data_IF_930718851413
#
_entry.id   IF_930718851413
#
_cell.length_a   1.000
_cell.length_b   1.000
_cell.length_c   1.000
_cell.angle_alpha   90.00
_cell.angle_beta   90.00
_cell.angle_gamma   90.00
#
_symmetry.space_group_name_H-M   'P 1'
#
loop_
_entity.id
_entity.type
_entity.pdbx_description
1 polymer ?
#
# COMPACT_ATOMS: atom_id res chain seq x y z
N UNK A 1 -3.14 -7.91 4.65
CA UNK A 1 -3.78 -8.56 3.80
C UNK A 1 -4.57 -9.90 3.99
N UNK A 2 -4.14 -10.40 5.23
CA UNK A 2 -4.78 -11.56 6.20
C UNK A 2 -5.40 -10.91 7.08
N UNK A 3 -6.29 -11.60 8.37
CA UNK A 3 -7.21 -10.94 8.95
C UNK A 3 -6.22 -12.15 10.08
N UNK A 4 -6.34 -11.03 11.10
CA UNK A 4 -5.62 -11.25 12.17
C UNK A 4 -6.92 -11.46 13.60
N UNK A 5 -6.46 -12.08 14.26
CA UNK A 5 -7.19 -12.17 16.05
C UNK A 5 -6.06 -12.76 16.99
N UNK A 6 -5.48 -11.51 18.18
CA UNK A 6 -4.50 -11.91 18.84
C UNK A 6 -3.06 -11.88 18.31
N UNK A 7 -2.89 -11.10 17.51
CA UNK A 7 -2.09 -10.75 16.29
C UNK A 7 -1.47 -12.06 15.82
N UNK A 8 -2.00 -12.86 15.47
CA UNK A 8 -1.85 -14.35 14.90
C UNK A 8 -2.68 -14.34 13.50
N UNK A 9 -2.51 -14.72 12.27
CA UNK A 9 -3.07 -15.31 11.22
C UNK A 9 -4.69 -15.62 11.60
N UNK A 10 -5.59 -15.71 11.68
CA UNK A 10 -7.08 -15.97 11.67
C UNK A 10 -7.11 -16.54 10.47
N UNK A 11 -7.65 -17.63 11.13
CA UNK A 11 -8.34 -18.86 10.11
C UNK A 11 -9.26 -18.46 9.18
N UNK A 12 -10.25 -16.99 9.51
CA UNK A 12 -11.29 -16.48 8.79
C UNK A 12 -10.49 -15.86 7.51
N UNK A 13 -10.67 -16.28 6.29
CA UNK A 13 -10.10 -15.48 5.35
C UNK A 13 -10.53 -14.45 5.19
N UNK A 14 -9.86 -13.34 4.34
CA UNK A 14 -9.94 -12.05 4.21
C UNK A 14 -10.67 -11.67 2.74
N UNK A 15 -11.36 -10.71 2.63
CA UNK A 15 -11.72 -10.58 0.89
C UNK A 15 -10.48 -10.24 -0.02
N UNK A 16 -9.09 -9.31 0.87
CA UNK A 16 -8.04 -9.41 -0.60
C UNK A 16 -7.80 -10.85 -0.55
N UNK A 17 -7.52 -12.12 0.55
CA UNK A 17 -7.19 -13.39 -0.07
C UNK A 17 -7.66 -13.73 -0.91
N UNK A 18 -9.20 -14.16 -0.95
CA UNK A 18 -10.50 -14.70 -1.67
C UNK A 18 -9.94 -14.24 -2.92
N UNK A 19 -9.89 -12.67 -2.98
CA UNK A 19 -9.82 -11.94 -4.32
C UNK A 19 -8.38 -12.61 -5.10
N UNK A 20 -7.67 -12.50 -4.44
CA UNK A 20 -5.85 -12.64 -4.86
C UNK A 20 -6.25 -14.72 -5.33
N UNK A 21 -6.86 -15.27 -4.30
CA UNK A 21 -7.02 -16.77 -4.88
C UNK A 21 -8.10 -17.02 -5.74
N UNK A 22 -8.73 -15.54 -6.44
CA UNK A 22 -9.58 -16.27 -7.64
C UNK A 22 -8.57 -16.09 -9.39
N UNK A 23 -7.38 -14.98 -8.66
CA UNK A 23 -6.46 -15.20 -9.44
C UNK A 23 -6.14 -15.61 -9.96
N UNK A 24 -5.94 -17.20 -9.20
CA UNK A 24 -4.50 -18.17 -9.13
C UNK A 24 -4.73 -18.68 -10.28
N UNK A 25 -5.18 -18.44 -11.82
CA UNK A 25 -4.89 -19.01 -12.73
C UNK A 25 -3.85 -18.46 -13.78
N UNK A 26 -4.56 -17.23 -13.16
CA UNK A 26 -3.94 -15.88 -14.31
C UNK A 26 -2.37 -15.60 -13.22
N UNK A 27 -2.45 -16.22 -12.23
CA UNK A 27 -0.80 -15.85 -11.56
C UNK A 27 -0.30 -17.05 -11.75
N UNK A 28 -0.63 -18.08 -12.49
CA UNK A 28 -0.05 -19.24 -12.32
C UNK A 28 0.51 -19.77 -11.20
N UNK A 29 0.21 -19.87 -10.15
CA UNK A 29 0.87 -20.03 -8.33
C UNK A 29 -0.60 -20.70 -8.25
N UNK A 30 0.56 -22.00 -7.11
CA UNK A 30 -0.88 -22.58 -6.10
C UNK A 30 -1.17 -22.14 -4.97
N UNK A 31 -2.28 -22.43 -4.64
CA UNK A 31 -2.91 -22.27 -3.06
C UNK A 31 -1.84 -21.90 -2.05
N UNK A 32 -1.00 -22.90 -2.09
CA UNK A 32 0.08 -22.76 -0.99
C UNK A 32 0.96 -21.76 -1.43
N UNK A 33 1.31 -21.21 -2.72
CA UNK A 33 2.35 -20.63 -2.66
C UNK A 33 1.81 -19.20 -2.36
N UNK A 34 0.50 -18.73 -3.09
CA UNK A 34 0.06 -17.79 -2.22
C UNK A 34 -0.31 -17.30 -0.97
N UNK A 35 -0.46 -17.99 -0.05
CA UNK A 35 -0.68 -18.46 0.97
C UNK A 35 0.68 -18.27 2.14
N UNK A 36 1.83 -18.97 1.34
CA UNK A 36 3.52 -18.61 2.02
C UNK A 36 3.33 -17.08 1.71
N UNK A 37 3.42 -16.67 0.51
CA UNK A 37 3.89 -15.49 0.33
C UNK A 37 3.02 -14.32 0.86
N UNK A 38 1.63 -14.35 1.38
CA UNK A 38 0.68 -13.56 1.81
C UNK A 38 1.09 -13.43 3.65
N UNK A 39 2.20 -14.23 4.01
CA UNK A 39 2.06 -14.15 5.72
C UNK A 39 3.24 -13.15 5.08
N UNK A 40 3.90 -12.73 3.96
CA UNK A 40 5.41 -11.65 4.16
C UNK A 40 4.52 -10.37 4.48
N UNK A 41 3.29 -10.40 4.76
CA UNK A 41 2.65 -9.13 3.79
C UNK A 41 3.06 -7.85 4.63
N UNK A 42 3.75 -8.16 6.15
CA UNK A 42 4.43 -7.17 7.30
C UNK A 42 5.77 -6.74 7.13
N UNK A 43 6.81 -7.68 6.16
CA UNK A 43 7.68 -7.45 5.69
C UNK A 43 7.88 -7.14 4.24
N UNK A 44 9.51 -6.45 4.31
CA UNK A 44 9.63 -6.21 3.14
C UNK A 44 10.09 -7.77 1.76
N UNK A 45 9.86 -7.96 2.06
CA UNK A 45 10.30 -9.52 1.87
C UNK A 45 9.04 -10.02 0.78
N UNK A 46 7.55 -9.18 1.03
CA UNK A 46 6.03 -9.53 0.21
C UNK A 46 6.70 -8.90 -0.94
N UNK A 47 7.39 -7.95 -1.08
CA UNK A 47 7.39 -7.24 -2.38
C UNK A 47 8.33 -7.81 -3.49
N UNK A 48 9.59 -8.77 -2.97
CA UNK A 48 9.90 -9.59 -3.18
C UNK A 48 9.42 -10.65 -3.52
N UNK A 49 8.28 -10.82 -3.82
CA UNK A 49 7.58 -12.12 -3.41
C UNK A 49 7.07 -12.74 -5.11
N UNK A 50 6.62 -13.81 -5.60
CA UNK A 50 6.41 -14.02 -6.85
C UNK A 50 4.61 -13.49 -6.73
N UNK A 51 3.98 -14.07 -6.07
CA UNK A 51 2.62 -13.26 -5.75
C UNK A 51 2.79 -11.92 -6.48
N UNK A 52 3.17 -10.98 -5.45
CA UNK A 52 3.37 -9.12 -5.72
C UNK A 52 3.78 -9.07 -7.08
N UNK A 53 4.84 -9.38 -7.76
CA UNK A 53 5.35 -9.29 -9.14
C UNK A 53 4.27 -9.74 -9.53
N UNK A 54 3.88 -10.91 -9.81
CA UNK A 54 3.06 -11.42 -10.75
C UNK A 54 1.51 -10.90 -10.72
N UNK A 55 1.30 -10.47 -9.40
CA UNK A 55 -0.35 -9.78 -9.63
C UNK A 55 0.44 -8.13 -10.29
N UNK A 56 1.12 -7.44 -10.00
CA UNK A 56 1.53 -6.10 -10.41
C UNK A 56 2.11 -6.25 -12.02
N UNK A 57 2.77 -7.45 -12.42
CA UNK A 57 2.59 -7.69 -13.92
C UNK A 57 1.35 -7.75 -14.51
N UNK A 58 0.59 -8.64 -14.11
CA UNK A 58 -0.97 -8.92 -14.46
C UNK A 58 -1.68 -7.50 -14.74
N UNK A 59 -1.70 -6.78 -13.36
CA UNK A 59 -2.01 -5.72 -13.45
C UNK A 59 -1.57 -4.11 -14.22
N UNK A 60 -0.68 -4.41 -14.31
CA UNK A 60 0.36 -3.46 -15.56
C UNK A 60 -0.13 -3.69 -17.09
N UNK A 61 -0.55 -5.46 -17.18
CA UNK A 61 -0.72 -5.49 -18.60
C UNK A 61 -1.85 -5.16 -19.00
N UNK A 62 -2.94 -5.81 -18.02
CA UNK A 62 -4.33 -5.04 -18.06
C UNK A 62 -4.93 -3.59 -18.50
N UNK A 63 -4.04 -2.91 -17.96
CA UNK A 63 -4.34 -1.36 -17.43
C UNK A 63 -3.18 -0.76 -18.71
N UNK A 64 -2.52 -1.16 -19.40
CA UNK A 64 -1.80 -0.82 -20.41
C UNK A 64 -0.73 0.32 -20.26
N UNK A 65 -0.20 0.21 -19.15
CA UNK A 65 0.50 1.20 -18.32
C UNK A 65 1.20 0.65 -17.25
N UNK A 66 2.09 1.05 -16.44
CA UNK A 66 2.52 0.88 -14.58
C UNK A 66 1.90 2.00 -14.14
N UNK A 67 1.12 0.66 -13.34
CA UNK A 67 0.04 0.93 -11.89
C UNK A 67 0.75 1.58 -11.00
N UNK A 68 0.09 2.29 -10.19
CA UNK A 68 0.03 3.06 -8.82
C UNK A 68 0.84 1.82 -7.74
N UNK A 69 2.07 1.47 -7.50
CA UNK A 69 2.09 0.44 -6.41
C UNK A 69 1.17 1.16 -4.89
N UNK A 70 1.57 2.16 -4.45
CA UNK A 70 1.39 3.42 -3.57
C UNK A 70 0.24 4.04 -4.62
N UNK A 71 -0.64 4.20 -3.64
CA UNK A 71 -1.70 5.48 -4.04
C UNK A 71 -2.15 6.57 -2.24
N UNK A 72 -2.18 7.32 -2.24
CA UNK A 72 -3.30 8.97 -1.57
C UNK A 72 -4.33 7.95 -1.74
N UNK A 73 -4.86 7.98 -0.51
CA UNK A 73 -6.47 7.64 -0.79
C UNK A 73 -7.04 8.93 -0.70
N UNK A 74 -8.02 9.00 -1.47
CA UNK A 74 -8.86 9.86 -2.24
C UNK A 74 -10.33 9.96 -1.28
N UNK A 75 -10.62 10.99 0.38
CA UNK A 75 -10.95 10.72 1.05
C UNK A 75 -11.24 12.04 1.65
N UNK A 76 -12.66 12.81 1.95
CA UNK A 76 -12.62 13.80 2.41
C UNK A 76 -12.17 14.06 3.80
N UNK A 77 -11.79 14.98 4.22
CA UNK A 77 -11.66 15.35 6.05
C UNK A 77 -12.92 15.77 6.51
N UNK A 78 -13.03 14.85 7.62
CA UNK A 78 -14.40 15.74 8.12
C UNK A 78 -14.27 16.43 9.72
N UNK A 79 -14.47 17.50 10.18
CA UNK A 79 -13.41 17.87 11.69
C UNK A 79 -14.68 19.08 11.97
N UNK A 80 -14.91 19.02 13.17
CA UNK A 80 -15.62 20.38 13.76
C UNK A 80 -15.12 22.01 13.46
N UNK A 81 -13.73 21.69 13.00
CA UNK A 81 -13.02 23.14 12.44
C UNK A 81 -12.63 22.88 12.12
N UNK A 82 -12.79 22.58 10.67
CA UNK A 82 -12.80 22.22 9.00
C UNK A 82 -13.78 22.64 8.69
N UNK A 83 -13.56 23.77 8.24
CA UNK A 83 -14.62 24.88 7.19
C UNK A 83 -15.11 25.01 5.83
N UNK A 84 -13.84 23.97 5.23
CA UNK A 84 -13.65 24.04 3.39
C UNK A 84 -13.38 22.62 3.52
N UNK A 85 -14.10 21.93 2.26
CA UNK A 85 -13.37 20.86 2.22
C UNK A 85 -12.19 20.09 1.59
N UNK A 86 -11.82 19.37 2.41
CA UNK A 86 -10.13 19.54 2.27
C UNK A 86 -10.02 17.68 2.32
N UNK A 87 -8.90 17.49 1.36
CA UNK A 87 -8.91 16.13 1.00
C UNK A 87 -7.38 15.52 1.53
N UNK A 88 -7.24 14.28 2.38
CA UNK A 88 -6.30 12.88 2.85
C UNK A 88 -4.67 13.75 2.04
N UNK A 89 -4.99 14.14 0.43
CA UNK A 89 -3.97 14.66 -0.52
C UNK A 89 -3.23 16.26 0.25
N UNK A 90 -4.82 16.84 0.21
CA UNK A 90 -3.99 18.37 0.97
C UNK A 90 -3.39 18.02 2.18
N UNK A 91 -3.78 17.41 3.04
CA UNK A 91 -2.82 16.97 4.19
C UNK A 91 -1.99 16.55 4.44
N UNK A 92 -1.54 15.26 3.12
CA UNK A 92 -0.37 14.83 3.19
C UNK A 92 0.72 15.99 2.72
N UNK A 93 0.02 16.71 1.96
CA UNK A 93 1.33 17.67 0.95
C UNK A 93 1.49 18.59 2.03
N UNK A 94 0.51 19.21 3.34
CA UNK A 94 0.64 20.51 3.75
C UNK A 94 1.86 19.82 5.18
N UNK A 95 1.53 18.43 5.93
CA UNK A 95 2.72 17.93 6.48
C UNK A 95 4.12 18.08 6.11
N UNK A 96 4.19 17.57 4.32
CA UNK A 96 5.48 17.18 4.43
C UNK A 96 6.26 18.71 3.95
N UNK A 97 5.20 19.44 3.56
CA UNK A 97 5.85 20.85 3.36
C UNK A 97 6.78 21.47 4.56
N UNK A 98 5.60 21.45 5.45
CA UNK A 98 5.84 21.84 6.80
C UNK A 98 7.33 20.65 7.39
N UNK A 99 7.31 19.56 7.14
CA UNK A 99 8.72 18.86 7.49
C UNK A 99 9.81 18.36 6.88
N UNK A 100 9.79 19.34 5.38
CA UNK A 100 10.68 19.81 4.59
C UNK A 100 11.31 21.19 5.02
N UNK A 101 10.39 22.37 5.18
CA UNK A 101 10.53 23.56 5.55
C UNK A 101 11.73 23.49 7.14
N UNK A 102 11.32 22.59 7.68
CA UNK A 102 11.89 22.42 9.16
C UNK A 102 13.60 21.77 8.96
N UNK A 103 13.52 20.52 7.43
CA UNK A 103 14.54 20.12 7.05
C UNK A 103 15.79 21.19 6.87
N UNK A 104 15.38 22.15 5.76
CA UNK A 104 15.74 23.10 5.59
C UNK A 104 16.50 24.55 6.46
N UNK A 105 15.76 24.78 7.30
CA UNK A 105 15.96 25.06 8.54
C UNK A 105 17.43 24.43 9.20
N UNK A 106 17.33 23.41 9.48
CA UNK A 106 18.25 22.44 9.96
C UNK A 106 19.26 22.28 9.20
N UNK A 107 19.40 22.77 7.76
CA UNK A 107 21.14 22.46 7.19
C UNK A 107 21.97 23.95 7.62
N UNK A 108 23.19 23.96 7.98
CA UNK A 108 23.99 25.06 8.66
C UNK A 108 24.30 25.53 7.16
N UNK A 109 24.04 27.15 6.85
CA UNK A 109 24.70 28.12 6.02
C UNK A 109 26.30 27.59 5.66
N UNK A 110 26.40 26.88 4.74
CA UNK A 110 27.41 26.56 3.57
C UNK A 110 28.32 25.22 3.30
N UNK A 111 26.85 23.96 3.48
CA UNK A 111 27.23 22.55 2.98
C UNK A 111 26.96 22.27 1.33
N UNK A 112 28.00 23.11 0.43
CA UNK A 112 27.86 23.13 -1.00
C UNK A 112 28.67 21.76 -1.18
#
# INVERSE_FOLDING_TARGET
LLRYQGGVPAAATSDTQRAVLALRPRLQLSEAEIQRDLRLEKTFAFEQSLLYQRLYALADANGGARQPRERLPQIDLESPKITRRLTTEWFAKRVDSRYRSCLERRRPDGAS
#
